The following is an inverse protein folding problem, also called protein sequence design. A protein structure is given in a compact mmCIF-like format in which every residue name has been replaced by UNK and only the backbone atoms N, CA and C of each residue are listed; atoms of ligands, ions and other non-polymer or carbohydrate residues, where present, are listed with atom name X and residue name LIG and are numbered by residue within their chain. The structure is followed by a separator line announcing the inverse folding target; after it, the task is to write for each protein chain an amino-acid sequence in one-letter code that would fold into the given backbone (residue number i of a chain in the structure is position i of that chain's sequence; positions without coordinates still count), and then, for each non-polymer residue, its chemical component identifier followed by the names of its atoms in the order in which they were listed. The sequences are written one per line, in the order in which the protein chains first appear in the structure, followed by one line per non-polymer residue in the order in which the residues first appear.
data_IF_596258741616
#
_entry.id   IF_596258741616
#
_cell.length_a   1.000
_cell.length_b   1.000
_cell.length_c   1.000
_cell.angle_alpha   90.00
_cell.angle_beta   90.00
_cell.angle_gamma   90.00
#
_symmetry.space_group_name_H-M   'P 1'
#
loop_
_entity.id
_entity.type
_entity.pdbx_description
1 polymer ?
#
# COMPACT_ATOMS: atom_id res chain seq x y z
N UNK A 1 5.56 38.68 -14.36
CA UNK A 1 6.39 37.63 -13.25
C UNK A 1 6.21 36.64 -13.84
N UNK A 2 7.59 35.94 -14.50
CA UNK A 2 6.83 34.16 -14.85
C UNK A 2 6.85 33.60 -13.61
N UNK A 3 6.14 32.83 -13.59
CA UNK A 3 5.93 31.55 -12.54
C UNK A 3 6.69 31.03 -12.72
N UNK A 4 7.84 30.88 -12.52
CA UNK A 4 8.50 29.64 -13.14
C UNK A 4 8.62 28.05 -12.23
N UNK A 5 7.80 27.56 -13.00
CA UNK A 5 7.71 25.86 -12.90
C UNK A 5 8.82 25.01 -13.15
N UNK A 6 9.28 25.27 -11.87
CA UNK A 6 10.61 24.12 -11.40
C UNK A 6 10.34 22.80 -11.43
N UNK A 7 10.09 22.12 -11.83
CA UNK A 7 9.50 20.84 -11.75
C UNK A 7 10.18 20.35 -9.51
N UNK A 8 9.55 20.15 -9.34
CA UNK A 8 9.92 19.50 -8.25
C UNK A 8 10.55 17.44 -8.33
N UNK A 9 11.62 17.46 -7.68
CA UNK A 9 12.22 16.32 -7.88
C UNK A 9 12.46 16.09 -6.82
N UNK A 10 12.30 14.82 -6.22
CA UNK A 10 12.35 14.23 -4.96
C UNK A 10 14.00 13.98 -4.97
N UNK A 11 14.88 13.89 -3.87
CA UNK A 11 16.14 13.73 -4.25
C UNK A 11 15.99 11.52 -3.93
N UNK A 12 17.55 11.49 -4.51
CA UNK A 12 17.36 10.06 -4.51
C UNK A 12 17.04 9.26 -2.88
N UNK A 13 17.23 9.93 -1.82
CA UNK A 13 16.88 9.19 -0.35
C UNK A 13 15.41 9.29 -0.87
N UNK A 14 14.75 10.28 -0.54
CA UNK A 14 12.91 10.37 -1.24
C UNK A 14 12.67 9.60 -2.10
N UNK A 15 13.09 9.16 -3.26
CA UNK A 15 12.43 7.76 -3.92
C UNK A 15 13.34 6.60 -3.89
N UNK A 16 14.27 6.81 -2.94
CA UNK A 16 14.47 5.01 -2.38
C UNK A 16 13.63 4.96 -1.06
N UNK A 17 13.36 5.93 0.05
CA UNK A 17 12.03 5.25 0.40
C UNK A 17 10.47 5.40 0.25
N UNK A 18 10.47 6.01 -0.73
CA UNK A 18 9.20 5.89 -1.30
C UNK A 18 9.09 4.64 -1.81
N UNK A 19 10.14 3.83 -2.85
CA UNK A 19 10.59 2.56 -3.19
C UNK A 19 10.09 1.85 -2.22
N UNK A 20 10.79 1.96 -0.86
CA UNK A 20 10.76 1.10 0.20
C UNK A 20 9.74 1.21 1.26
N UNK A 21 8.59 1.91 0.95
CA UNK A 21 7.62 2.14 1.27
C UNK A 21 6.45 1.14 -0.05
N UNK A 22 6.66 1.45 -1.22
CA UNK A 22 5.48 0.49 -1.78
C UNK A 22 5.96 -1.24 -1.79
N UNK A 23 7.18 -1.23 -1.43
CA UNK A 23 7.11 -2.72 -1.18
C UNK A 23 6.78 -3.21 -0.12
N UNK A 24 7.09 -2.47 0.92
CA UNK A 24 6.47 -3.26 2.09
C UNK A 24 5.06 -3.11 2.07
N UNK A 25 4.01 -2.29 1.69
CA UNK A 25 2.73 -2.51 1.47
C UNK A 25 2.30 -3.99 0.16
N UNK A 26 2.86 -3.72 -0.74
CA UNK A 26 2.69 -5.21 -1.04
C UNK A 26 3.35 -6.08 -0.41
N UNK A 27 4.19 -6.58 0.07
CA UNK A 27 4.86 -7.40 1.75
C UNK A 27 3.43 -7.95 1.89
N UNK A 28 2.85 -6.78 2.86
CA UNK A 28 1.81 -6.51 3.92
C UNK A 28 0.79 -7.78 3.41
N UNK A 29 0.27 -6.65 1.69
CA UNK A 29 -1.27 -7.39 0.96
C UNK A 29 -0.97 -8.76 1.03
N UNK A 30 -0.01 -9.08 0.42
CA UNK A 30 0.76 -10.87 0.35
C UNK A 30 0.59 -11.65 1.53
N UNK A 31 0.83 -11.17 2.79
CA UNK A 31 0.88 -11.99 3.82
C UNK A 31 -0.94 -12.23 4.41
N UNK A 32 -1.54 -10.46 4.35
CA UNK A 32 -2.80 -10.74 4.60
C UNK A 32 -3.89 -12.04 3.99
N UNK A 33 -3.28 -11.72 2.30
CA UNK A 33 -4.17 -12.67 1.76
C UNK A 33 -3.51 -14.09 1.92
N UNK A 34 -2.55 -14.70 2.63
CA UNK A 34 -2.08 -15.83 2.89
C UNK A 34 -2.58 -16.15 4.24
N UNK A 35 -3.09 -14.86 5.04
CA UNK A 35 -3.99 -15.30 6.05
C UNK A 35 -5.29 -15.69 5.85
N UNK A 36 -5.78 -14.94 5.00
CA UNK A 36 -7.36 -15.18 4.98
C UNK A 36 -7.50 -16.80 4.07
N UNK A 37 -6.35 -17.16 3.10
CA UNK A 37 -6.24 -18.49 2.76
C UNK A 37 -6.13 -19.63 3.81
N UNK A 38 -5.69 -19.40 4.62
CA UNK A 38 -5.04 -20.24 6.04
C UNK A 38 -5.94 -20.51 7.11
N UNK A 39 -7.10 -19.48 7.43
CA UNK A 39 -7.97 -19.45 8.38
C UNK A 39 -9.24 -20.15 7.70
N UNK A 40 -10.36 -21.05 8.58
CA UNK A 40 -11.32 -21.68 8.08
C UNK A 40 -12.20 -20.82 8.48
N UNK A 41 -13.71 -21.36 7.78
CA UNK A 41 -14.41 -19.88 7.52
C UNK A 41 -14.92 -19.68 9.27
N UNK A 42 -15.29 -20.52 10.21
CA UNK A 42 -15.58 -20.41 11.58
C UNK A 42 -14.62 -19.37 12.60
N UNK A 43 -13.24 -19.50 12.04
CA UNK A 43 -11.94 -19.16 12.42
C UNK A 43 -12.51 -17.24 12.29
N UNK A 44 -13.06 -16.92 11.12
CA UNK A 44 -12.75 -15.48 10.20
C UNK A 44 -14.24 -14.92 10.69
N UNK A 45 -15.17 -15.29 11.44
CA UNK A 45 -16.42 -14.45 11.36
C UNK A 45 -15.98 -12.41 11.53
N UNK A 46 -15.61 -12.57 12.03
CA UNK A 46 -14.72 -10.80 13.04
C UNK A 46 -13.88 -10.36 11.79
N UNK A 47 -12.68 -11.70 11.74
CA UNK A 47 -11.50 -10.93 11.67
C UNK A 47 -11.32 -10.69 9.47
N UNK A 48 -12.38 -11.46 9.56
CA UNK A 48 -12.64 -11.36 7.60
C UNK A 48 -12.88 -9.83 6.97
N UNK A 49 -13.76 -9.28 7.87
CA UNK A 49 -14.16 -7.95 7.64
C UNK A 49 -12.67 -6.79 8.31
N UNK A 50 -11.62 -6.79 8.92
CA UNK A 50 -10.80 -6.29 9.35
C UNK A 50 -9.99 -6.61 8.24
N UNK A 51 -9.70 -7.47 7.85
CA UNK A 51 -8.38 -8.36 7.22
C UNK A 51 -8.50 -7.46 5.14
N UNK A 52 -10.08 -7.68 5.03
CA UNK A 52 -10.69 -6.88 3.82
C UNK A 52 -10.75 -5.40 4.05
N UNK A 53 -11.06 -4.76 5.05
CA UNK A 53 -10.78 -3.68 5.04
C UNK A 53 -9.31 -2.99 4.97
N UNK A 54 -8.20 -3.75 5.76
CA UNK A 54 -6.78 -3.51 5.52
C UNK A 54 -6.64 -3.71 4.25
N UNK A 55 -6.82 -4.83 3.53
CA UNK A 55 -6.56 -4.71 2.36
C UNK A 55 -6.72 -3.56 0.96
N UNK A 56 -7.94 -3.16 1.23
CA UNK A 56 -8.88 -2.46 0.82
C UNK A 56 -8.04 -0.90 0.54
N UNK A 57 -7.36 -0.61 1.58
CA UNK A 57 -6.53 0.71 2.30
C UNK A 57 -5.04 0.14 1.68
N UNK A 58 -4.39 -0.63 2.08
CA UNK A 58 -3.56 -0.94 1.30
C UNK A 58 -3.49 -0.70 -0.45
N UNK A 59 -4.52 -1.42 -1.16
CA UNK A 59 -4.28 -1.47 -2.04
C UNK A 59 -4.85 -0.11 -3.05
N UNK A 60 -5.61 0.48 -2.32
CA UNK A 60 -5.71 2.40 -2.46
C UNK A 60 -4.50 3.20 -2.28
N UNK A 61 -3.67 2.76 -1.22
CA UNK A 61 -2.58 3.82 -1.28
C UNK A 61 -1.62 3.37 -2.07
N UNK A 62 -1.60 1.75 -2.75
CA UNK A 62 -0.78 1.77 -3.76
C UNK A 62 -0.80 2.19 -5.42
N UNK A 63 -2.51 2.11 -5.50
CA UNK A 63 -2.93 2.69 -6.66
C UNK A 63 -2.69 4.79 -6.65
N UNK A 64 -2.99 5.17 -5.43
CA UNK A 64 -2.15 6.65 -4.90
C UNK A 64 -0.97 7.08 -5.23
N UNK A 65 -0.03 6.23 -5.09
CA UNK A 65 1.15 6.23 -5.60
C UNK A 65 1.48 6.01 -6.30
N UNK A 66 1.09 4.82 -7.22
CA UNK A 66 1.41 4.70 -8.26
C UNK A 66 0.95 6.09 -9.70
N UNK A 67 -0.20 7.05 -8.94
CA UNK A 67 -0.49 8.42 -9.84
C UNK A 67 0.49 9.51 -9.95
N UNK A 68 1.42 9.25 -8.80
CA UNK A 68 2.72 10.32 -8.91
C UNK A 68 3.64 10.02 -9.23
#
# INVERSE_FOLDING_TARGET
MSKTNNPYFLDEQAQQCLKDGIDSLWQAHALIGFIQQSLTADEMADHYTALNGVLALINKGLDDLAEV
#
